data_IF_592928765473
#
_entry.id   IF_592928765473
#
_cell.length_a   1.000
_cell.length_b   1.000
_cell.length_c   1.000
_cell.angle_alpha   90.00
_cell.angle_beta   90.00
_cell.angle_gamma   90.00
#
_symmetry.space_group_name_H-M   'P 1'
#
loop_
_entity.id
_entity.type
_entity.pdbx_description
1 polymer ?
#
# COMPACT_ATOMS: atom_id res chain seq x y z
N UNK A 1 23.21 -57.62 9.91
CA UNK A 1 23.20 -57.05 8.09
C UNK A 1 23.06 -55.99 7.84
N UNK A 2 23.92 -55.37 6.86
CA UNK A 2 25.09 -55.62 6.33
C UNK A 2 25.75 -54.34 5.50
N UNK A 3 27.13 -53.61 5.92
CA UNK A 3 27.33 -52.27 5.20
C UNK A 3 27.63 -52.59 3.80
N UNK A 4 27.20 -51.73 3.13
CA UNK A 4 28.42 -50.94 1.73
C UNK A 4 27.67 -49.38 1.36
N UNK A 5 28.65 -48.92 1.04
CA UNK A 5 29.10 -47.41 0.82
C UNK A 5 29.57 -46.88 -0.36
N UNK A 6 28.93 -45.91 -0.60
CA UNK A 6 29.11 -45.50 -2.31
C UNK A 6 30.06 -43.60 -1.86
N UNK A 7 31.22 -43.65 -2.17
CA UNK A 7 31.77 -42.33 -2.45
C UNK A 7 31.60 -41.58 -3.59
N UNK A 8 31.54 -40.43 -3.79
CA UNK A 8 31.33 -39.44 -4.68
C UNK A 8 30.60 -38.28 -4.60
N UNK A 9 30.95 -37.13 -4.84
CA UNK A 9 32.28 -36.67 -5.88
C UNK A 9 32.67 -34.96 -5.88
N UNK A 10 33.71 -35.12 -6.03
CA UNK A 10 33.67 -33.34 -5.49
C UNK A 10 33.36 -32.45 -7.34
N UNK A 11 33.01 -31.97 -7.57
CA UNK A 11 32.75 -30.81 -8.48
C UNK A 11 32.51 -29.66 -7.69
N UNK A 12 33.14 -28.69 -7.39
CA UNK A 12 33.40 -27.56 -6.94
C UNK A 12 33.24 -26.30 -8.51
N UNK A 13 32.52 -25.86 -9.12
CA UNK A 13 32.70 -25.24 -10.41
C UNK A 13 32.97 -24.00 -9.71
N UNK A 14 34.13 -23.14 -9.87
CA UNK A 14 34.26 -21.56 -9.57
C UNK A 14 33.75 -20.78 -10.80
N UNK A 15 33.19 -20.13 -11.07
CA UNK A 15 32.81 -19.47 -12.09
C UNK A 15 33.33 -17.90 -12.05
N UNK A 16 34.35 -17.55 -12.60
CA UNK A 16 35.26 -16.15 -12.70
C UNK A 16 34.73 -15.69 -13.83
N UNK A 17 34.21 -14.58 -13.29
CA UNK A 17 33.61 -13.57 -14.41
C UNK A 17 34.54 -12.46 -14.30
N UNK A 18 35.23 -12.17 -14.93
CA UNK A 18 35.85 -10.89 -15.28
C UNK A 18 35.27 -9.61 -15.51
N UNK A 19 36.11 -8.19 -14.90
CA UNK A 19 35.12 -7.22 -14.99
C UNK A 19 34.84 -6.51 -16.17
N UNK A 20 33.71 -5.44 -16.37
CA UNK A 20 33.87 -4.65 -17.21
C UNK A 20 33.41 -3.12 -16.68
N UNK A 21 34.35 -2.61 -15.75
CA UNK A 21 34.46 -1.43 -14.69
C UNK A 21 33.91 0.12 -15.96
N UNK A 22 32.92 0.28 -16.11
CA UNK A 22 32.87 1.50 -16.68
C UNK A 22 32.51 2.78 -16.13
N UNK A 23 33.32 3.76 -15.87
CA UNK A 23 33.35 5.05 -15.47
C UNK A 23 32.15 5.62 -16.47
N UNK A 24 31.27 6.13 -16.35
CA UNK A 24 30.45 7.45 -16.83
C UNK A 24 30.31 8.60 -15.90
N UNK A 25 31.86 9.37 -16.39
CA UNK A 25 31.25 10.78 -15.49
C UNK A 25 30.11 11.39 -16.01
N UNK A 26 29.46 11.60 -15.13
CA UNK A 26 28.38 12.56 -16.60
C UNK A 26 28.61 13.75 -14.96
N UNK A 27 28.78 14.65 -16.27
CA UNK A 27 28.87 16.24 -16.04
C UNK A 27 27.31 17.05 -16.07
N UNK A 28 27.10 17.02 -15.34
CA UNK A 28 25.46 17.80 -15.04
C UNK A 28 25.62 19.12 -14.53
N UNK A 29 26.24 20.33 -15.03
CA UNK A 29 25.60 21.63 -14.43
C UNK A 29 24.17 21.66 -14.31
N UNK A 30 23.98 21.78 -13.22
CA UNK A 30 21.99 21.86 -12.80
C UNK A 30 22.08 23.30 -12.61
N UNK A 31 21.57 24.80 -13.22
CA UNK A 31 21.12 26.11 -12.94
C UNK A 31 20.46 25.98 -11.67
N UNK A 32 20.94 26.49 -10.41
CA UNK A 32 20.45 26.60 -9.04
C UNK A 32 19.63 28.02 -9.23
N UNK A 33 17.70 26.74 -9.59
CA UNK A 33 16.76 28.07 -9.14
C UNK A 33 16.78 28.40 -7.94
N UNK A 34 16.39 29.49 -7.17
CA UNK A 34 16.13 29.62 -5.94
C UNK A 34 14.84 29.53 -5.37
N UNK A 35 14.28 28.66 -4.44
CA UNK A 35 13.15 28.64 -4.19
C UNK A 35 13.13 29.45 -2.57
N UNK A 36 12.68 30.69 -2.59
CA UNK A 36 12.04 31.42 -1.58
C UNK A 36 11.30 30.69 -0.15
N UNK A 37 11.96 30.40 1.40
CA UNK A 37 11.02 29.84 1.98
C UNK A 37 11.10 28.94 2.49
N UNK A 38 12.83 27.93 2.56
CA UNK A 38 12.80 26.47 2.98
C UNK A 38 13.76 27.53 4.33
N UNK A 39 12.99 26.82 5.53
CA UNK A 39 13.12 26.87 6.74
C UNK A 39 14.56 26.83 7.37
N UNK A 40 15.52 27.86 8.21
CA UNK A 40 16.99 28.14 8.31
C UNK A 40 17.45 26.13 8.66
N UNK A 41 18.19 25.66 7.58
CA UNK A 41 19.22 24.23 7.69
C UNK A 41 20.19 24.96 8.92
N UNK A 42 20.23 24.20 10.01
CA UNK A 42 21.44 24.61 11.06
C UNK A 42 22.33 24.26 10.41
N UNK A 43 23.48 24.59 11.27
CA UNK A 43 24.68 25.17 10.85
C UNK A 43 26.12 23.65 10.49
N UNK A 44 27.01 23.64 9.54
CA UNK A 44 27.13 22.45 9.24
C UNK A 44 28.35 21.73 10.50
N UNK A 45 28.19 20.74 10.82
CA UNK A 45 28.76 19.54 11.48
C UNK A 45 29.90 20.58 12.15
N UNK A 46 29.86 20.78 13.52
CA UNK A 46 31.19 20.74 14.52
C UNK A 46 31.78 19.66 14.65
N UNK A 47 33.07 19.29 14.32
CA UNK A 47 33.74 17.64 14.38
C UNK A 47 33.15 17.56 15.89
N UNK A 48 33.16 16.18 16.06
CA UNK A 48 33.37 15.94 17.75
C UNK A 48 34.26 16.04 18.54
N UNK A 49 34.45 17.40 18.60
CA UNK A 49 34.87 18.16 20.17
C UNK A 49 35.03 17.06 21.12
N UNK A 50 35.69 17.30 22.66
CA UNK A 50 35.95 16.43 23.69
C UNK A 50 34.69 17.36 24.10
N UNK A 51 33.80 16.85 25.04
CA UNK A 51 32.65 17.80 25.50
C UNK A 51 33.02 18.03 27.33
N UNK A 52 33.40 19.06 27.10
CA UNK A 52 34.55 20.23 27.69
C UNK A 52 33.78 20.88 28.89
N UNK A 53 32.16 21.36 28.28
CA UNK A 53 31.13 22.31 28.85
C UNK A 53 29.85 21.66 29.17
N UNK A 54 29.20 21.97 29.93
CA UNK A 54 27.63 22.23 29.72
C UNK A 54 27.20 22.14 28.86
N UNK A 55 27.31 23.28 27.97
CA UNK A 55 26.69 23.22 27.01
C UNK A 55 27.15 22.49 25.88
N UNK A 56 28.19 21.79 25.74
CA UNK A 56 28.30 20.64 24.76
C UNK A 56 27.17 19.25 24.98
N UNK A 57 27.08 19.37 26.64
CA UNK A 57 26.50 18.05 26.80
C UNK A 57 25.46 18.39 26.33
N UNK A 58 24.35 19.35 26.90
CA UNK A 58 23.32 19.66 26.35
C UNK A 58 22.82 19.36 24.70
N UNK A 59 23.81 20.08 24.23
CA UNK A 59 23.68 19.88 22.40
C UNK A 59 23.68 18.40 22.27
N UNK A 60 24.85 17.70 22.77
CA UNK A 60 25.00 16.12 22.85
C UNK A 60 23.88 15.73 22.84
N UNK A 61 22.71 15.98 24.25
CA UNK A 61 21.61 14.92 24.56
C UNK A 61 20.44 15.65 23.27
N UNK A 62 20.60 16.85 23.07
CA UNK A 62 19.51 17.60 21.57
C UNK A 62 20.22 16.30 20.29
N UNK A 63 20.84 16.37 20.17
CA UNK A 63 21.61 15.73 18.90
C UNK A 63 21.13 13.89 19.01
N UNK A 64 21.22 13.62 20.65
CA UNK A 64 21.32 11.81 20.89
C UNK A 64 19.66 11.94 20.48
N UNK A 65 18.79 12.51 21.17
CA UNK A 65 17.58 12.97 21.75
C UNK A 65 16.76 12.97 19.76
N UNK A 66 17.26 14.01 19.08
CA UNK A 66 16.70 13.97 17.42
C UNK A 66 17.04 12.62 16.84
N UNK A 67 18.51 11.93 17.01
CA UNK A 67 18.66 10.81 16.44
C UNK A 67 17.83 9.21 16.35
N UNK A 68 17.30 9.30 17.96
CA UNK A 68 15.98 8.24 18.15
C UNK A 68 14.98 8.57 17.33
N UNK A 69 14.53 9.92 17.31
CA UNK A 69 13.08 10.62 16.90
C UNK A 69 13.41 10.22 15.24
N UNK A 70 14.35 10.58 14.89
CA UNK A 70 14.49 10.06 13.44
C UNK A 70 14.85 8.16 13.18
N UNK A 71 15.05 7.32 13.77
CA UNK A 71 15.13 6.41 14.07
C UNK A 71 13.22 5.90 14.24
N UNK A 72 13.00 6.39 14.96
CA UNK A 72 11.33 6.04 15.13
C UNK A 72 10.43 6.22 14.06
N UNK A 73 10.72 8.04 13.51
CA UNK A 73 9.79 8.04 12.11
C UNK A 73 10.64 6.43 11.50
N UNK A 74 11.46 6.52 11.09
CA UNK A 74 11.88 5.74 10.16
C UNK A 74 11.38 3.92 10.62
N UNK A 75 11.00 3.79 11.73
CA UNK A 75 10.62 2.67 12.16
C UNK A 75 9.09 2.49 11.73
N UNK A 76 8.43 3.56 12.13
CA UNK A 76 7.16 3.65 11.74
C UNK A 76 6.61 3.73 10.66
N UNK A 77 7.12 4.94 9.60
CA UNK A 77 7.73 4.75 8.30
C UNK A 77 7.85 3.09 7.72
N UNK A 78 8.30 2.41 8.09
CA UNK A 78 9.13 0.65 7.44
C UNK A 78 7.66 0.07 7.94
N UNK A 79 6.73 0.27 9.14
CA UNK A 79 5.95 -0.40 9.36
C UNK A 79 4.83 -0.20 8.59
N UNK A 80 4.53 1.31 8.18
CA UNK A 80 3.41 1.33 7.77
C UNK A 80 3.65 0.69 6.07
N UNK A 81 4.99 0.55 5.31
CA UNK A 81 5.14 0.31 3.97
C UNK A 81 5.06 -1.31 4.34
N UNK A 82 5.65 -1.62 5.50
CA UNK A 82 5.10 -3.38 5.58
C UNK A 82 3.44 -4.08 5.29
N UNK A 83 2.84 -3.01 6.21
CA UNK A 83 1.37 -3.08 5.97
C UNK A 83 1.13 -2.89 4.61
N UNK A 84 1.07 -1.69 4.06
CA UNK A 84 0.95 -1.51 2.96
C UNK A 84 1.15 -2.80 1.63
N UNK A 85 2.45 -3.25 1.79
CA UNK A 85 2.77 -4.49 1.23
C UNK A 85 2.39 -5.79 1.29
N UNK A 86 1.97 -5.83 2.43
CA UNK A 86 0.82 -7.33 2.83
C UNK A 86 -0.70 -7.13 2.21
N UNK A 87 -1.26 -5.67 2.08
CA UNK A 87 -2.06 -5.40 1.50
C UNK A 87 -2.04 -5.31 0.43
N UNK A 88 -1.04 -5.40 0.00
CA UNK A 88 -0.77 -5.53 -1.96
C UNK A 88 -0.93 -6.46 -2.25
N UNK A 89 0.07 -7.48 -1.27
CA UNK A 89 0.12 -8.99 -1.70
C UNK A 89 -0.99 -10.10 -1.84
N UNK A 90 -2.17 -9.67 -0.96
CA UNK A 90 -3.27 -9.68 -0.95
C UNK A 90 -4.22 -9.72 -2.23
N UNK A 91 -3.65 -8.67 -2.70
CA UNK A 91 -4.41 -8.26 -4.25
C UNK A 91 -3.88 -8.77 -5.56
N UNK A 92 -2.44 -9.05 -4.81
CA UNK A 92 -1.52 -9.88 -6.12
C UNK A 92 -2.41 -11.36 -6.03
N UNK A 93 -2.51 -11.78 -4.89
CA UNK A 93 -3.26 -12.83 -4.91
C UNK A 93 -5.11 -13.48 -5.65
N UNK A 94 -5.41 -12.56 -4.92
CA UNK A 94 -6.88 -12.48 -5.68
C UNK A 94 -6.90 -11.92 -6.90
N UNK A 95 -6.07 -10.84 -7.70
CA UNK A 95 -5.54 -10.45 -8.82
C UNK A 95 -5.85 -11.62 -9.96
N UNK A 96 -4.53 -12.46 -9.45
CA UNK A 96 -4.00 -13.67 -9.95
C UNK A 96 -5.01 -14.53 -9.75
N UNK A 97 -5.45 -14.94 -9.30
CA UNK A 97 -6.89 -16.00 -9.07
C UNK A 97 -8.14 -15.64 -9.93
N UNK A 98 -8.45 -14.22 -10.06
CA UNK A 98 -8.98 -13.65 -10.83
C UNK A 98 -8.68 -13.94 -12.46
N UNK A 99 -7.68 -13.85 -13.13
CA UNK A 99 -7.20 -14.19 -14.04
C UNK A 99 -7.39 -15.58 -14.89
N UNK A 100 -7.33 -16.33 -13.92
CA UNK A 100 -7.53 -17.65 -14.44
C UNK A 100 -8.66 -18.01 -14.61
N UNK A 101 -9.97 -17.61 -13.48
CA UNK A 101 -11.14 -17.62 -13.77
C UNK A 101 -12.04 -16.20 -15.42
N UNK A 102 -10.92 -15.49 -15.50
CA UNK A 102 -11.35 -14.75 -16.75
C UNK A 102 -10.69 -15.48 -18.21
N UNK A 103 -9.63 -16.05 -17.64
CA UNK A 103 -9.12 -17.26 -19.04
C UNK A 103 -10.18 -18.22 -19.22
N UNK A 104 -10.40 -18.98 -18.80
CA UNK A 104 -11.88 -19.71 -18.53
C UNK A 104 -13.15 -19.48 -19.37
N UNK A 105 -13.32 -18.07 -18.76
CA UNK A 105 -14.31 -17.17 -19.56
C UNK A 105 -14.00 -16.96 -20.93
N UNK A 106 -13.03 -16.60 -21.06
CA UNK A 106 -12.26 -16.12 -22.39
C UNK A 106 -12.82 -17.49 -23.53
N UNK A 107 -11.86 -18.51 -22.61
CA UNK A 107 -12.04 -19.79 -23.45
C UNK A 107 -13.35 -20.29 -23.72
N UNK A 108 -14.11 -20.49 -23.07
CA UNK A 108 -15.91 -20.71 -23.20
C UNK A 108 -16.37 -19.97 -24.48
N UNK A 109 -16.07 -18.76 -24.51
CA UNK A 109 -16.30 -17.55 -25.13
C UNK A 109 -16.00 -18.13 -26.56
N UNK A 110 -14.77 -18.74 -26.58
CA UNK A 110 -13.78 -18.93 -27.70
C UNK A 110 -15.13 -19.92 -28.24
N UNK A 111 -15.61 -21.10 -27.66
CA UNK A 111 -16.33 -22.45 -27.68
C UNK A 111 -17.50 -21.93 -28.37
N UNK A 112 -18.37 -20.94 -27.44
CA UNK A 112 -19.62 -20.64 -28.11
C UNK A 112 -19.17 -19.70 -29.05
N UNK A 113 -18.32 -18.84 -29.47
CA UNK A 113 -18.20 -18.41 -30.92
C UNK A 113 -17.90 -19.35 -31.98
N UNK A 114 -16.87 -20.73 -31.63
CA UNK A 114 -16.26 -21.47 -32.70
C UNK A 114 -17.86 -22.46 -33.28
N UNK A 115 -19.35 -22.74 -32.22
CA UNK A 115 -20.30 -23.54 -32.18
C UNK A 115 -20.42 -22.44 -33.30
N UNK A 116 -21.41 -21.14 -32.94
CA UNK A 116 -21.71 -20.03 -34.17
C UNK A 116 -21.47 -20.13 -35.49
N UNK A 117 -19.25 -20.09 -35.54
CA UNK A 117 -19.03 -19.98 -36.54
C UNK A 117 -19.50 -21.70 -37.61
N UNK A 118 -19.43 -22.25 -36.84
CA UNK A 118 -20.35 -24.05 -37.67
C UNK A 118 -21.29 -23.84 -38.02
N UNK A 119 -22.30 -22.93 -37.26
CA UNK A 119 -23.59 -23.37 -37.81
C UNK A 119 -23.66 -22.42 -38.76
N UNK A 120 -23.44 -21.04 -38.93
CA UNK A 120 -23.59 -20.77 -40.18
C UNK A 120 -22.24 -20.62 -41.53
N UNK A 121 -21.56 -21.57 -41.19
CA UNK A 121 -20.90 -22.02 -42.53
C UNK A 121 -21.77 -23.37 -43.14
N UNK A 122 -22.21 -24.64 -41.78
CA UNK A 122 -23.17 -25.34 -42.27
C UNK A 122 -24.60 -24.89 -42.88
N UNK A 123 -25.33 -23.92 -42.23
CA UNK A 123 -26.25 -23.53 -43.13
C UNK A 123 -26.77 -22.40 -44.32
N UNK A 124 -25.01 -22.44 -44.98
CA UNK A 124 -24.51 -21.90 -46.39
C UNK A 124 -24.66 -20.28 -46.36
N UNK A 125 -25.02 -19.79 -45.43
CA UNK A 125 -25.21 -18.16 -45.30
C UNK A 125 -25.85 -17.68 -46.18
N UNK A 126 -27.06 -18.28 -46.50
CA UNK A 126 -28.28 -17.81 -47.33
C UNK A 126 -29.04 -16.61 -46.57
N UNK A 127 -28.76 -15.56 -46.93
CA UNK A 127 -29.39 -14.33 -46.06
C UNK A 127 -30.88 -14.38 -45.34
N UNK A 128 -31.56 -13.99 -44.49
CA UNK A 128 -32.74 -14.20 -44.06
C UNK A 128 -33.77 -13.85 -45.31
N UNK A 129 -33.35 -12.36 -45.98
CA UNK A 129 -34.37 -11.87 -47.34
C UNK A 129 -34.02 -12.47 -48.48
N UNK A 130 -32.88 -13.30 -48.37
CA UNK A 130 -32.99 -13.96 -49.60
C UNK A 130 -33.37 -15.30 -49.13
N UNK A 131 -33.62 -15.85 -48.44
CA UNK A 131 -34.25 -16.87 -47.86
C UNK A 131 -35.86 -16.75 -47.86
N UNK A 132 -36.49 -15.40 -47.43
CA UNK A 132 -38.11 -15.35 -47.81
C UNK A 132 -38.41 -14.91 -49.34
N UNK A 133 -37.72 -14.41 -50.01
CA UNK A 133 -37.74 -14.44 -51.48
C UNK A 133 -37.81 -15.38 -52.51
N UNK A 134 -37.09 -16.85 -51.58
CA UNK A 134 -37.34 -18.30 -52.58
C UNK A 134 -37.96 -18.27 -51.88
N UNK A 135 -38.77 -17.92 -50.81
CA UNK A 135 -39.80 -18.72 -49.90
C UNK A 135 -41.14 -19.34 -50.71
N UNK A 136 -41.87 -20.14 -50.92
CA UNK A 136 -42.87 -20.96 -51.43
C UNK A 136 -44.39 -20.31 -50.24
N UNK A 137 -43.64 -19.81 -49.80
CA UNK A 137 -44.80 -19.81 -48.42
C UNK A 137 -44.29 -18.31 -47.09
N UNK A 138 -44.60 -17.43 -47.86
CA UNK A 138 -43.66 -15.71 -47.12
C UNK A 138 -44.90 -15.61 -45.91
N UNK A 139 -45.98 -15.93 -45.69
CA UNK A 139 -47.06 -16.10 -44.43
C UNK A 139 -46.00 -17.04 -42.91
N UNK A 140 -45.47 -18.23 -43.58
CA UNK A 140 -44.81 -18.43 -42.56
C UNK A 140 -43.47 -18.38 -42.24
N UNK A 141 -42.80 -17.42 -42.61
CA UNK A 141 -41.62 -17.01 -42.65
C UNK A 141 -41.92 -15.57 -41.54
N UNK A 142 -43.14 -14.90 -42.20
CA UNK A 142 -44.11 -13.85 -41.31
C UNK A 142 -44.22 -14.25 -39.94
N UNK A 143 -44.73 -15.35 -39.61
CA UNK A 143 -44.98 -16.33 -38.39
C UNK A 143 -43.79 -16.51 -37.44
N UNK A 144 -42.53 -16.80 -38.29
CA UNK A 144 -41.49 -17.13 -37.51
C UNK A 144 -40.58 -16.34 -37.80
N UNK A 145 -40.33 -14.93 -37.87
CA UNK A 145 -39.43 -13.72 -37.73
C UNK A 145 -39.57 -13.45 -36.44
N UNK A 146 -39.97 -13.60 -35.37
CA UNK A 146 -39.29 -12.98 -34.08
C UNK A 146 -38.79 -14.49 -33.32
N UNK A 147 -38.45 -15.90 -33.95
CA UNK A 147 -37.65 -16.63 -33.94
C UNK A 147 -36.59 -16.63 -34.75
N UNK A 148 -36.16 -15.75 -35.86
CA UNK A 148 -35.40 -15.10 -36.47
C UNK A 148 -34.47 -14.30 -35.60
N UNK A 149 -35.22 -13.03 -34.94
CA UNK A 149 -34.51 -11.83 -34.40
C UNK A 149 -33.85 -12.51 -32.92
N UNK A 150 -35.29 -13.23 -32.26
CA UNK A 150 -34.30 -14.24 -31.12
C UNK A 150 -33.18 -14.67 -31.42
N UNK A 151 -32.68 -15.25 -32.69
CA UNK A 151 -31.63 -16.39 -33.13
C UNK A 151 -30.59 -15.31 -33.10
N UNK A 152 -30.58 -14.01 -34.06
CA UNK A 152 -29.91 -12.97 -34.37
C UNK A 152 -29.67 -12.18 -32.63
N UNK A 153 -30.12 -11.76 -32.14
CA UNK A 153 -30.09 -11.18 -30.62
C UNK A 153 -28.90 -12.19 -30.16
N UNK A 154 -29.39 -13.39 -29.87
CA UNK A 154 -28.42 -14.79 -29.51
C UNK A 154 -27.02 -14.72 -30.13
N UNK A 155 -26.94 -14.25 -31.14
CA UNK A 155 -25.45 -14.29 -32.03
C UNK A 155 -25.05 -12.99 -31.44
N UNK A 156 -25.49 -11.75 -31.24
CA UNK A 156 -25.04 -10.93 -30.94
C UNK A 156 -24.30 -10.58 -29.71
N UNK A 157 -25.45 -11.11 -28.51
CA UNK A 157 -24.98 -11.54 -27.16
C UNK A 157 -23.43 -12.33 -27.20
N UNK A 158 -23.41 -12.87 -27.95
CA UNK A 158 -22.26 -14.18 -28.43
C UNK A 158 -20.86 -13.68 -28.26
N UNK A 159 -20.99 -12.59 -29.53
CA UNK A 159 -20.40 -11.74 -29.87
C UNK A 159 -19.75 -11.01 -28.50
N UNK A 160 -20.87 -10.24 -28.05
CA UNK A 160 -20.76 -8.93 -26.88
C UNK A 160 -20.10 -9.63 -25.77
N UNK A 161 -20.40 -10.91 -25.58
CA UNK A 161 -19.76 -11.78 -23.95
C UNK A 161 -18.57 -12.30 -24.00
N UNK A 162 -17.91 -12.62 -25.44
CA UNK A 162 -16.85 -12.71 -25.89
C UNK A 162 -15.63 -11.60 -26.02
N UNK A 163 -16.23 -10.45 -26.25
CA UNK A 163 -15.25 -9.12 -26.33
C UNK A 163 -15.04 -8.28 -25.32
N UNK A 164 -16.19 -8.72 -23.86
CA UNK A 164 -16.47 -8.83 -22.89
C UNK A 164 -15.50 -9.77 -22.17
N UNK A 165 -15.36 -10.51 -21.95
CA UNK A 165 -14.43 -11.64 -21.58
C UNK A 165 -12.96 -11.60 -21.90
N UNK A 166 -12.53 -10.97 -23.08
CA UNK A 166 -11.31 -10.82 -23.66
C UNK A 166 -10.61 -9.10 -23.02
N UNK A 167 -11.32 -8.05 -22.57
CA UNK A 167 -11.77 -7.26 -21.94
C UNK A 167 -11.34 -6.99 -20.70
N UNK A 168 -12.06 -8.45 -20.08
CA UNK A 168 -12.20 -8.47 -18.85
C UNK A 168 -10.46 -8.92 -18.31
N UNK A 169 -10.18 -9.59 -19.72
CA UNK A 169 -8.74 -10.62 -18.67
C UNK A 169 -7.63 -9.70 -19.40
N UNK A 170 -7.86 -8.78 -20.23
CA UNK A 170 -6.56 -7.66 -20.38
C UNK A 170 -6.92 -6.49 -19.40
N UNK A 171 -8.48 -6.24 -18.70
CA UNK A 171 -8.15 -5.45 -17.35
C UNK A 171 -7.16 -5.91 -16.01
N UNK A 172 -7.75 -7.73 -15.87
CA UNK A 172 -7.22 -8.10 -14.74
C UNK A 172 -5.50 -8.39 -15.15
N UNK A 173 -4.81 -8.41 -16.48
CA UNK A 173 -3.65 -8.47 -16.28
C UNK A 173 -3.21 -7.01 -15.80
N UNK A 174 -3.65 -5.99 -16.62
CA UNK A 174 -2.87 -4.90 -16.20
C UNK A 174 -3.30 -4.38 -14.74
N UNK A 175 -3.95 -4.77 -13.91
CA UNK A 175 -4.31 -5.00 -12.47
C UNK A 175 -2.97 -5.71 -11.96
N UNK A 176 -2.64 -6.98 -12.82
CA UNK A 176 -1.91 -7.80 -11.79
C UNK A 176 -0.19 -6.63 -12.03
N UNK A 177 -0.15 -6.25 -13.51
CA UNK A 177 1.16 -5.50 -13.40
C UNK A 177 1.13 -4.14 -12.65
N UNK A 178 -0.10 -3.54 -12.08
CA UNK A 178 0.68 -2.76 -11.75
C UNK A 178 0.54 -2.73 -10.12
N UNK A 179 0.28 -3.67 -9.41
CA UNK A 179 -0.23 -4.40 -8.55
C UNK A 179 1.40 -4.89 -8.05
N UNK A 180 2.21 -5.64 -8.92
CA UNK A 180 3.27 -5.86 -8.74
C UNK A 180 4.43 -4.92 -8.87
N UNK A 181 4.15 -3.97 -9.26
CA UNK A 181 5.00 -2.62 -9.63
C UNK A 181 4.95 -1.73 -8.35
N UNK A 182 3.91 -1.72 -7.52
CA UNK A 182 3.81 -1.03 -6.33
C UNK A 182 4.45 -2.24 -5.25
N UNK A 183 3.89 -3.52 -5.23
CA UNK A 183 4.98 -4.19 -4.10
C UNK A 183 6.02 -3.79 -4.36
N UNK A 184 7.15 -3.65 -5.47
CA UNK A 184 8.43 -3.46 -5.68
C UNK A 184 8.72 -2.02 -5.45
N UNK A 185 7.67 -1.35 -5.14
CA UNK A 185 8.42 -0.18 -4.74
C UNK A 185 8.08 0.23 -3.32
N UNK A 186 7.06 -0.18 -2.54
CA UNK A 186 7.14 -0.84 -1.30
C UNK A 186 8.53 -1.37 -0.36
N UNK A 187 9.01 -2.74 -1.54
CA UNK A 187 9.67 -3.42 -0.58
C UNK A 187 11.27 -2.29 -0.85
N UNK A 188 11.25 -1.29 -2.26
CA UNK A 188 12.07 -1.02 -2.19
C UNK A 188 12.30 0.53 -0.60
N UNK A 189 11.20 0.80 -0.86
CA UNK A 189 10.79 1.95 0.48
C UNK A 189 10.95 1.35 2.07
N UNK A 190 10.79 0.09 2.37
CA UNK A 190 10.61 -0.75 3.41
C UNK A 190 12.62 -0.72 3.24
N UNK A 191 13.46 -1.06 2.61
CA UNK A 191 14.49 -1.40 2.67
C UNK A 191 15.56 0.13 2.47
N UNK A 192 14.81 1.01 2.17
CA UNK A 192 15.34 2.60 2.90
C UNK A 192 15.27 2.80 4.02
N UNK A 193 13.80 2.53 4.48
CA UNK A 193 13.45 2.92 6.05
C UNK A 193 14.16 1.95 6.74
N UNK A 194 14.88 0.96 6.45
CA UNK A 194 15.63 0.20 7.40
C UNK A 194 17.16 0.75 7.36
N UNK A 195 17.06 0.71 6.48
CA UNK A 195 18.62 2.12 5.97
C UNK A 195 18.19 3.08 7.35
N UNK A 196 17.47 3.84 7.59
CA UNK A 196 17.15 4.95 7.76
C UNK A 196 17.02 4.92 9.43
N UNK A 197 16.43 3.96 9.78
CA UNK A 197 16.74 3.16 11.27
C UNK A 197 18.23 3.04 11.47
N UNK A 198 18.48 2.08 11.13
CA UNK A 198 20.13 1.70 11.16
C UNK A 198 21.05 2.26 11.54
N UNK A 199 21.05 3.62 10.50
CA UNK A 199 22.09 4.90 10.58
C UNK A 199 22.06 5.38 11.91
N UNK A 200 20.39 5.93 12.10
CA UNK A 200 19.80 6.39 13.55
C UNK A 200 20.21 6.11 14.78
N UNK A 201 19.90 4.88 14.60
CA UNK A 201 20.87 4.07 15.83
C UNK A 201 22.00 3.62 16.21
N UNK A 202 22.64 3.83 15.29
CA UNK A 202 24.07 3.85 15.51
C UNK A 202 25.21 5.29 15.22
N UNK A 203 24.38 6.15 14.95
CA UNK A 203 24.55 7.79 15.29
C UNK A 203 24.54 7.83 16.41
N UNK A 204 23.00 7.45 17.68
CA UNK A 204 23.11 7.41 18.78
C UNK A 204 24.03 7.08 19.67
N UNK A 205 24.59 5.80 19.52
CA UNK A 205 25.37 4.46 20.02
C UNK A 205 26.75 5.62 20.26
N UNK A 206 27.25 5.55 18.71
CA UNK A 206 28.05 6.17 18.84
C UNK A 206 28.43 7.53 19.38
N UNK A 207 27.33 8.36 19.96
CA UNK A 207 27.54 9.66 20.61
C UNK A 207 28.03 8.91 21.86
N UNK A 208 26.56 7.94 22.48
CA UNK A 208 26.59 7.59 23.47
C UNK A 208 28.19 7.26 24.41
N UNK A 209 28.63 6.12 23.54
CA UNK A 209 29.93 5.32 23.24
C UNK A 209 31.20 6.39 23.86
N UNK A 210 31.10 7.83 23.53
CA UNK A 210 32.01 8.51 23.54
C UNK A 210 31.83 9.69 25.45
N UNK A 211 31.12 9.68 25.75
CA UNK A 211 30.42 9.79 27.25
C UNK A 211 31.48 8.96 28.31
N UNK A 212 32.15 9.74 29.30
CA UNK A 212 32.54 8.64 30.80
C UNK A 212 30.98 8.62 31.40
N UNK A 213 31.01 7.89 32.44
CA UNK A 213 30.06 7.75 33.08
C UNK A 213 29.01 8.94 34.00
N UNK A 214 29.59 9.61 34.47
CA UNK A 214 29.38 10.92 34.74
C UNK A 214 28.51 11.55 33.76
N UNK A 215 29.27 11.55 32.55
CA UNK A 215 28.47 12.33 31.80
C UNK A 215 26.96 11.63 31.53
N UNK A 216 26.80 10.39 31.30
CA UNK A 216 25.79 9.70 31.28
C UNK A 216 24.93 9.92 32.48
N UNK A 217 25.34 9.89 33.75
CA UNK A 217 24.47 10.28 35.05
C UNK A 217 23.27 11.38 34.88
N UNK A 218 24.80 12.47 34.29
CA UNK A 218 24.02 13.96 34.48
C UNK A 218 23.12 13.91 33.04
N UNK A 219 23.04 13.53 32.11
CA UNK A 219 22.16 13.33 31.30
C UNK A 219 21.16 12.34 31.58
N UNK A 220 21.14 11.53 32.37
CA UNK A 220 19.96 10.60 32.74
C UNK A 220 19.42 12.12 34.07
N UNK A 221 19.69 12.55 34.62
CA UNK A 221 19.30 13.57 35.53
C UNK A 221 18.90 14.81 34.41
N UNK A 222 19.41 14.87 33.37
CA UNK A 222 18.67 16.01 32.63
C UNK A 222 17.14 15.27 32.18
N UNK A 223 17.50 14.23 31.55
CA UNK A 223 16.54 13.48 30.84
C UNK A 223 15.38 13.66 32.25
N UNK A 224 15.11 13.34 33.34
CA UNK A 224 15.00 13.08 34.29
C UNK A 224 14.05 14.94 35.21
N UNK A 225 14.92 15.71 34.94
CA UNK A 225 14.39 16.90 35.30
C UNK A 225 13.43 17.69 34.44
N UNK A 226 13.66 17.41 33.16
CA UNK A 226 13.06 17.75 31.70
C UNK A 226 11.30 16.74 31.99
N UNK A 227 11.24 15.61 32.40
CA UNK A 227 10.32 14.56 32.47
C UNK A 227 9.12 15.40 33.63
N UNK A 228 10.06 15.42 34.63
CA UNK A 228 9.05 16.15 35.96
C UNK A 228 8.88 17.46 35.67
N UNK A 229 9.59 18.44 34.60
CA UNK A 229 8.74 20.25 34.55
C UNK A 229 7.26 19.88 33.09
N UNK A 230 7.92 18.97 32.81
CA UNK A 230 6.51 18.34 31.77
C UNK A 230 5.43 17.64 32.37
N UNK A 231 5.78 16.99 33.81
CA UNK A 231 4.77 16.77 34.01
C UNK A 231 3.82 17.36 35.13
N UNK A 232 4.98 18.64 35.48
CA UNK A 232 4.39 19.74 36.07
C UNK A 232 3.19 20.52 35.34
N UNK A 233 3.45 20.38 34.34
CA UNK A 233 2.76 21.37 33.02
C UNK A 233 1.75 20.21 33.04
N UNK A 234 1.90 19.34 32.43
CA UNK A 234 0.79 18.66 32.25
C UNK A 234 -0.90 18.07 33.67
N UNK A 235 -0.07 17.77 34.77
CA UNK A 235 -0.81 17.81 35.79
C UNK A 235 -1.98 18.88 36.00
N UNK A 236 -1.00 20.40 35.54
CA UNK A 236 -1.91 21.34 36.02
C UNK A 236 -2.73 21.78 34.43
N UNK A 237 -2.78 21.27 33.47
CA UNK A 237 -3.68 20.63 32.67
C UNK A 237 -5.09 20.01 32.92
N UNK A 238 -4.46 18.63 33.40
CA UNK A 238 -5.44 17.73 33.50
C UNK A 238 -6.58 17.85 35.40
N UNK A 239 -5.76 18.72 35.78
CA UNK A 239 -6.50 18.75 37.23
C UNK A 239 -6.38 17.29 38.59
N UNK A 240 -7.40 16.78 38.16
CA UNK A 240 -7.65 15.53 39.41
C UNK A 240 -8.02 14.61 37.95
N UNK A 241 -6.97 13.91 37.45
CA UNK A 241 -7.12 13.15 36.60
C UNK A 241 -8.48 11.73 36.16
N UNK A 242 -9.89 11.09 36.24
CA UNK A 242 -9.92 10.65 35.78
C UNK A 242 -9.35 9.33 36.37
N UNK A 243 -9.79 7.82 36.97
CA UNK A 243 -9.02 6.65 37.61
C UNK A 243 -10.64 5.95 36.83
N UNK A 244 -11.96 6.19 36.25
CA UNK A 244 -12.53 5.59 35.90
C UNK A 244 -12.32 4.78 34.40
N UNK A 245 -12.44 3.57 33.79
CA UNK A 245 -11.90 3.47 32.23
C UNK A 245 -13.07 2.14 32.02
N UNK A 246 -12.82 1.52 30.76
CA UNK A 246 -13.94 0.73 30.26
C UNK A 246 -13.64 -0.88 30.87
N UNK A 247 -14.26 -1.74 31.04
CA UNK A 247 -13.68 -3.38 31.13
C UNK A 247 -12.35 -3.62 30.03
N UNK A 248 -12.53 -3.44 28.60
CA UNK A 248 -11.94 -3.07 26.96
C UNK A 248 -10.69 -2.58 27.64
N UNK A 249 -10.77 -1.42 27.93
CA UNK A 249 -9.69 -0.55 28.36
C UNK A 249 -8.93 -0.87 29.67
N UNK A 250 -9.37 -2.02 30.50
CA UNK A 250 -8.86 -2.45 32.41
C UNK A 250 -7.89 -3.53 31.32
N UNK A 251 -8.67 -4.28 30.29
CA UNK A 251 -7.49 -5.69 30.07
C UNK A 251 -6.70 -5.03 29.10
N UNK A 252 -6.92 -4.16 28.31
CA UNK A 252 -5.28 -3.44 27.64
C UNK A 252 -4.55 -3.05 28.46
N UNK A 253 -4.38 -2.35 29.70
CA UNK A 253 -4.03 -1.99 30.46
C UNK A 253 -3.08 -3.09 31.12
N UNK A 254 -3.79 -3.93 31.51
CA UNK A 254 -3.33 -5.08 32.63
C UNK A 254 -2.24 -6.15 31.34
N UNK A 255 -2.94 -5.86 30.41
CA UNK A 255 -1.94 -6.58 29.25
C UNK A 255 -0.52 -5.93 29.22
N UNK A 256 -0.62 -5.19 28.59
CA UNK A 256 0.66 -3.43 28.60
C UNK A 256 1.35 -3.73 30.00
N UNK A 257 0.86 -3.73 30.81
CA UNK A 257 1.21 -3.76 31.86
C UNK A 257 2.73 -4.94 32.29
N UNK A 258 1.54 -6.46 32.22
CA UNK A 258 2.17 -7.75 31.58
C UNK A 258 3.67 -7.95 30.82
N UNK A 259 3.88 -6.77 29.98
CA UNK A 259 4.92 -6.71 28.94
C UNK A 259 6.25 -5.49 29.59
N UNK A 260 5.90 -5.20 30.75
CA UNK A 260 7.00 -4.20 31.24
C UNK A 260 8.18 -4.90 31.77
N UNK A 261 9.54 -4.72 30.93
CA UNK A 261 10.52 -5.07 31.26
C UNK A 261 11.00 -5.94 29.87
N UNK A 262 10.39 -5.87 29.37
CA UNK A 262 10.80 -6.36 28.21
C UNK A 262 11.53 -5.65 27.00
N UNK A 263 12.28 -6.23 26.32
CA UNK A 263 13.01 -4.77 25.18
C UNK A 263 12.13 -4.37 24.79
N UNK A 264 12.68 -2.99 23.91
CA UNK A 264 12.00 -2.30 22.52
C UNK A 264 12.88 -3.36 21.39
N UNK A 265 12.14 -3.22 20.52
CA UNK A 265 12.38 -3.66 19.45
C UNK A 265 11.74 -3.05 18.10
N UNK A 266 12.35 -2.69 17.42
CA UNK A 266 11.93 -2.26 16.63
C UNK A 266 11.22 -2.65 15.30
N UNK A 267 10.31 -2.55 14.63
CA UNK A 267 9.27 -3.18 14.27
C UNK A 267 8.67 -4.57 15.12
N UNK A 268 8.75 -4.71 16.21
CA UNK A 268 8.91 -5.34 17.44
C UNK A 268 6.90 -5.89 18.07
N UNK A 269 6.28 -6.98 17.57
CA UNK A 269 5.21 -7.06 17.64
C UNK A 269 4.79 -8.14 18.72
N UNK A 270 5.99 -8.34 19.99
CA UNK A 270 5.59 -9.45 20.75
C UNK A 270 6.37 -11.11 19.93
N UNK A 271 6.54 -12.10 20.67
CA UNK A 271 6.23 -12.26 22.15
C UNK A 271 7.13 -11.95 22.99
N UNK A 272 8.41 -11.72 22.42
CA UNK A 272 10.15 -10.94 22.80
C UNK A 272 10.18 -9.35 23.10
N UNK A 273 9.62 -8.89 22.97
CA UNK A 273 9.81 -7.47 22.60
C UNK A 273 8.43 -6.52 21.89
N UNK A 274 9.05 -5.43 22.05
CA UNK A 274 7.82 -4.44 21.32
C UNK A 274 8.31 -2.98 21.07
N UNK A 275 7.91 -2.65 20.02
CA UNK A 275 7.89 -0.75 19.24
C UNK A 275 6.99 -0.55 19.81
N UNK A 276 6.36 1.09 20.47
CA UNK A 276 5.58 1.72 20.96
C UNK A 276 4.02 1.33 20.61
N UNK A 277 4.04 1.69 18.64
CA UNK A 277 2.90 1.62 18.45
C UNK A 277 2.13 -0.18 18.31
N UNK A 278 3.38 -1.05 18.16
CA UNK A 278 3.28 -2.59 18.49
C UNK A 278 2.71 -2.95 19.68
N UNK A 279 3.56 -1.82 21.23
CA UNK A 279 2.52 -2.59 22.45
C UNK A 279 1.09 -2.38 22.13
N UNK A 280 0.73 -0.69 22.05
CA UNK A 280 -0.31 -0.27 22.17
C UNK A 280 -1.83 -1.47 21.22
N UNK A 281 -1.02 -1.24 19.64
CA UNK A 281 -1.84 -2.25 19.14
C UNK A 281 -2.04 -3.62 19.24
N UNK A 282 -1.30 -4.32 19.91
CA UNK A 282 -1.45 -5.50 20.68
C UNK A 282 -2.35 -5.44 21.81
N UNK A 283 -1.82 -4.76 22.79
CA UNK A 283 -2.75 -4.27 23.81
C UNK A 283 -4.09 -4.19 23.99
N UNK A 284 -4.28 -3.68 23.19
CA UNK A 284 -5.74 -3.21 22.29
C UNK A 284 -6.47 -4.31 21.67
N UNK A 285 -5.52 -5.15 20.93
CA UNK A 285 -6.45 -6.51 19.95
C UNK A 285 -6.31 -7.40 21.23
N UNK A 286 -5.15 -7.40 22.17
CA UNK A 286 -6.13 -8.49 23.17
C UNK A 286 -7.53 -7.93 24.14
N UNK A 287 -7.53 -7.18 23.93
CA UNK A 287 -8.98 -6.48 24.88
C UNK A 287 -10.28 -6.32 23.36
N UNK A 288 -9.65 -7.04 22.69
CA UNK A 288 -10.67 -6.73 21.80
C UNK A 288 -11.44 -5.99 21.64
N UNK A 289 -10.39 -5.01 20.73
CA UNK A 289 -10.70 -4.00 20.23
C UNK A 289 -9.10 -3.31 19.16
N UNK A 290 -8.91 -4.44 18.00
CA UNK A 290 -7.83 -3.99 16.88
C UNK A 290 -8.03 -3.15 16.29
N UNK A 291 -6.97 -1.84 16.92
CA UNK A 291 -6.47 -0.65 16.41
C UNK A 291 -5.47 -0.81 15.28
N UNK A 292 -4.91 -0.07 14.59
CA UNK A 292 -3.81 0.32 13.40
C UNK A 292 -2.50 0.01 13.97
N UNK A 293 -1.76 -0.62 13.43
CA UNK A 293 -0.78 -1.57 12.98
C UNK A 293 0.36 0.38 13.77
N UNK A 294 1.05 1.37 12.91
CA UNK A 294 1.55 2.36 13.18
C UNK A 294 0.93 3.50 14.24
N UNK A 295 1.60 4.16 14.93
CA UNK A 295 1.43 5.36 15.04
C UNK A 295 0.78 5.95 14.84
N UNK A 296 0.50 6.80 13.68
CA UNK A 296 0.25 7.40 12.68
C UNK A 296 -1.11 6.87 11.94
N UNK A 297 -0.87 5.86 12.32
CA UNK A 297 -2.11 5.30 11.34
C UNK A 297 -3.28 4.77 12.89
N UNK A 298 -3.11 4.79 13.85
CA UNK A 298 -3.36 4.71 15.13
C UNK A 298 -3.97 6.26 15.54
N UNK A 299 -3.50 7.71 15.23
CA UNK A 299 -4.03 9.03 15.63
C UNK A 299 -4.68 8.85 14.13
N UNK A 300 -4.79 8.99 13.12
CA UNK A 300 -5.63 9.33 12.16
C UNK A 300 -6.62 8.53 12.00
N UNK A 301 -6.86 7.55 12.69
CA UNK A 301 -8.52 6.58 12.26
C UNK A 301 -8.87 6.76 13.35
N UNK A 302 -8.57 6.84 15.27
CA UNK A 302 -9.05 6.95 16.27
C UNK A 302 -9.83 7.99 16.23
N UNK A 303 -10.97 8.08 17.35
CA UNK A 303 -11.13 9.38 18.08
C UNK A 303 -10.84 10.04 18.92
N UNK A 304 -10.17 11.50 18.67
CA UNK A 304 -9.47 12.36 19.29
C UNK A 304 -10.39 12.89 20.45
N UNK A 305 -9.25 13.11 21.81
CA UNK A 305 -10.16 13.06 23.12
C UNK A 305 -9.02 14.75 23.50
N UNK A 306 -10.09 15.53 24.09
CA UNK A 306 -8.83 16.68 24.94
C UNK A 306 -7.98 15.75 25.98
N UNK A 307 -7.05 16.09 25.90
CA UNK A 307 -5.99 15.99 27.03
C UNK A 307 -6.20 16.13 28.43
N UNK A 308 -7.04 16.64 29.01
CA UNK A 308 -8.03 17.53 30.35
C UNK A 308 -8.94 16.31 30.42
N UNK A 309 -9.28 15.76 29.25
CA UNK A 309 -10.40 14.58 29.51
C UNK A 309 -9.76 12.82 29.05
N UNK A 310 -8.74 13.42 29.38
CA UNK A 310 -7.62 11.66 28.98
C UNK A 310 -7.99 10.79 30.26
N UNK A 311 -8.35 9.86 29.63
CA UNK A 311 -8.74 8.28 31.11
C UNK A 311 -7.53 7.03 30.52
N UNK A 312 -7.20 6.28 32.00
CA UNK A 312 -6.72 5.20 31.64
C UNK A 312 -7.04 4.29 30.50
N UNK A 313 -6.39 3.94 29.18
CA UNK A 313 -6.31 3.48 28.68
C UNK A 313 -6.43 3.80 27.07
N UNK A 314 -6.85 5.04 27.48
CA UNK A 314 -6.55 6.21 26.52
C UNK A 314 -5.21 5.89 25.49
N UNK A 315 -4.67 6.64 24.43
CA UNK A 315 -3.32 6.53 24.16
C UNK A 315 -2.68 8.20 23.90
N UNK A 316 -1.94 8.22 24.08
CA UNK A 316 -1.10 9.71 24.26
C UNK A 316 0.09 9.20 23.02
N UNK A 317 -0.56 10.30 21.97
CA UNK A 317 0.26 10.26 21.03
C UNK A 317 1.23 11.38 20.88
N UNK A 318 2.85 11.60 21.03
CA UNK A 318 3.31 12.39 20.65
C UNK A 318 4.80 12.69 19.57
N UNK A 319 4.82 14.00 19.91
CA UNK A 319 5.54 14.91 18.59
C UNK A 319 4.58 15.07 17.26
N UNK A 320 5.04 16.33 16.80
CA UNK A 320 4.42 16.79 15.80
C UNK A 320 3.86 16.01 14.29
N UNK A 321 5.04 14.90 14.17
CA UNK A 321 4.94 13.68 13.70
C UNK A 321 4.25 12.06 13.84
N UNK A 322 3.87 12.78 15.05
CA UNK A 322 3.10 11.26 15.67
C UNK A 322 3.86 10.19 15.56
N UNK A 323 5.49 10.34 16.08
CA UNK A 323 5.82 9.32 15.96
C UNK A 323 5.88 8.49 17.15
N UNK A 324 6.08 8.76 17.96
CA UNK A 324 5.75 7.73 18.96
C UNK A 324 4.33 7.78 19.88
N UNK A 325 3.97 6.80 20.80
CA UNK A 325 2.99 6.63 21.29
C UNK A 325 3.53 5.68 22.85
N UNK A 326 2.09 6.03 23.45
CA UNK A 326 2.33 5.70 25.25
C UNK A 326 0.40 4.93 25.29
N UNK A 327 0.19 4.36 26.55
CA UNK A 327 -0.95 3.83 26.75
C UNK A 327 -1.04 4.51 28.67
N UNK A 328 -1.81 5.74 28.58
CA UNK A 328 -1.60 6.60 30.01
C UNK A 328 -2.78 5.29 30.66
N UNK A 329 -2.24 5.17 32.24
CA UNK A 329 -2.37 4.20 33.45
C UNK A 329 -3.20 5.06 34.10
N UNK A 330 -3.55 6.46 33.96
CA UNK A 330 -3.94 7.38 34.94
C UNK A 330 -2.75 8.12 35.87
N UNK A 331 -3.05 9.28 36.74
CA UNK A 331 -2.18 9.19 37.83
C UNK A 331 -1.25 10.35 36.85
N UNK A 332 -1.00 10.85 35.58
CA UNK A 332 0.10 11.22 34.87
C UNK A 332 0.85 10.21 34.98
N UNK A 333 0.67 8.85 34.46
CA UNK A 333 1.61 8.11 33.89
C UNK A 333 1.16 7.09 32.66
N UNK A 334 2.28 6.67 32.29
CA UNK A 334 1.86 5.96 31.09
C UNK A 334 2.45 4.80 31.02
N UNK A 335 2.37 3.57 30.45
CA UNK A 335 3.62 2.93 29.86
C UNK A 335 3.49 2.89 28.24
N UNK A 336 5.15 2.58 28.22
CA UNK A 336 5.32 2.59 26.60
C UNK A 336 6.52 1.91 26.29
N UNK A 337 6.93 1.22 25.21
CA UNK A 337 8.20 0.94 25.22
C UNK A 337 9.22 1.91 24.16
N UNK A 338 10.27 2.45 25.15
CA UNK A 338 10.67 4.09 25.00
C UNK A 338 11.56 4.18 23.70
N UNK A 339 12.22 3.51 23.33
CA UNK A 339 13.64 3.26 22.36
C UNK A 339 14.57 2.53 22.53
N UNK A 340 15.03 1.61 21.26
CA UNK A 340 16.59 0.99 21.27
C UNK A 340 17.59 1.37 22.67
N UNK A 341 17.46 -0.05 23.05
CA UNK A 341 18.74 -0.23 24.15
C UNK A 341 17.56 -0.29 25.32
N UNK A 342 16.80 0.33 25.11
CA UNK A 342 16.02 0.78 26.90
C UNK A 342 14.91 -0.76 26.96
N UNK A 343 14.01 -1.05 28.18
CA UNK A 343 13.05 -1.55 28.51
C UNK A 343 11.52 -0.83 28.35
N UNK A 344 10.35 -1.85 28.15
CA UNK A 344 8.85 -1.50 28.18
C UNK A 344 9.08 -1.22 29.74
N UNK A 345 8.81 0.32 29.93
CA UNK A 345 8.57 1.07 31.32
C UNK A 345 7.36 1.76 31.60
N UNK A 346 7.38 2.18 32.65
CA UNK A 346 6.38 3.17 33.09
C UNK A 346 7.46 4.53 33.02
N UNK A 347 6.17 5.65 32.06
CA UNK A 347 7.17 7.21 32.91
C UNK A 347 5.90 7.90 33.00
N UNK A 348 6.42 8.84 33.70
CA UNK A 348 5.50 10.66 33.67
C UNK A 348 4.98 10.80 31.98
N UNK A 349 3.47 10.74 31.95
CA UNK A 349 3.04 10.96 31.09
C UNK A 349 3.21 12.03 29.84
N UNK A 350 3.88 13.67 30.84
CA UNK A 350 4.04 14.80 30.88
C UNK A 350 5.49 14.64 30.25
N UNK A 351 5.95 13.40 30.22
CA UNK A 351 7.80 13.36 30.07
C UNK A 351 8.40 13.74 28.32
N UNK A 352 7.25 13.84 27.31
CA UNK A 352 7.66 14.39 25.82
C UNK A 352 6.28 14.67 25.58
N UNK A 353 6.69 15.62 24.17
CA UNK A 353 6.17 16.97 23.97
C UNK A 353 4.56 16.42 23.43
N UNK A 354 3.47 16.24 23.67
CA UNK A 354 2.11 15.40 23.57
C UNK A 354 1.65 16.32 22.19
N UNK A 355 1.21 15.58 21.23
CA UNK A 355 0.98 15.96 20.13
C UNK A 355 -0.93 15.97 20.38
N UNK A 356 -1.80 15.11 20.82
CA UNK A 356 -2.88 14.57 20.90
C UNK A 356 -3.19 13.05 22.10
N UNK A 357 -4.30 12.58 22.61
CA UNK A 357 -4.64 12.08 23.07
C UNK A 357 -6.11 11.44 21.89
N UNK A 358 -5.86 10.12 21.83
CA UNK A 358 -6.58 9.38 20.89
C UNK A 358 -7.51 8.23 21.77
N UNK A 359 -8.93 7.60 21.99
CA UNK A 359 -9.67 7.14 22.68
C UNK A 359 -9.78 5.42 21.79
N UNK A 360 -9.30 4.33 21.89
CA UNK A 360 -10.02 2.94 20.90
C UNK A 360 -11.06 2.52 21.02
N UNK A 361 -11.73 3.10 22.23
CA UNK A 361 -13.32 2.49 23.24
C UNK A 361 -14.25 3.23 22.71
N UNK A 362 -15.24 2.40 22.22
CA UNK A 362 -16.85 3.22 22.57
C UNK A 362 -16.88 3.32 24.17
N UNK A 363 -17.46 3.99 24.99
CA UNK A 363 -17.45 3.92 26.38
C UNK A 363 -18.71 3.36 27.07
N UNK A 364 -18.59 2.10 26.90
CA UNK A 364 -20.10 1.22 27.67
C UNK A 364 -19.68 0.72 28.93
N UNK A 365 -19.95 1.07 30.09
CA UNK A 365 -19.69 0.79 31.17
C UNK A 365 -18.31 0.90 32.00
N UNK A 366 -17.86 1.26 33.04
CA UNK A 366 -16.93 2.25 34.48
C UNK A 366 -16.22 0.83 34.93
N UNK A 367 -15.63 0.97 35.53
CA UNK A 367 -14.61 -0.01 35.93
C UNK A 367 -13.49 1.13 36.51
N UNK A 368 -12.62 0.38 37.88
CA UNK A 368 -11.48 1.23 38.02
C UNK A 368 -10.67 0.84 37.57
N UNK A 369 -9.77 1.28 36.95
CA UNK A 369 -8.21 1.16 36.06
C UNK A 369 -7.30 -0.40 36.93
N UNK A 370 -6.63 -0.98 36.51
CA UNK A 370 -6.00 -1.69 36.90
C UNK A 370 -4.77 -0.72 38.16
N UNK A 371 -4.20 -1.06 39.28
CA UNK A 371 -3.19 -1.06 40.14
C UNK A 371 -1.89 -0.47 39.09
N UNK A 372 -1.46 0.47 39.12
CA UNK A 372 -0.01 0.73 39.00
C UNK A 372 0.99 0.20 39.81
N UNK A 373 1.53 -0.53 39.22
CA UNK A 373 3.11 -1.33 39.44
C UNK A 373 4.02 0.33 40.36
N UNK A 374 4.54 -0.11 41.62
CA UNK A 374 5.42 0.02 41.79
C UNK A 374 6.64 0.10 41.83
N UNK A 375 7.29 -0.38 40.14
CA UNK A 375 8.09 -0.44 39.64
C UNK A 375 9.41 0.90 40.12
N UNK A 376 10.60 0.99 40.53
CA UNK A 376 11.55 1.37 40.54
C UNK A 376 11.96 1.84 38.95
N UNK A 377 12.69 2.90 38.87
CA UNK A 377 13.16 3.39 37.33
C UNK A 377 14.66 2.58 36.98
N UNK A 378 14.37 1.85 35.85
CA UNK A 378 15.14 0.59 35.61
C UNK A 378 16.75 1.30 35.38
N UNK A 379 17.68 0.71 35.90
CA UNK A 379 18.97 1.24 36.00
C UNK A 379 19.59 1.15 34.68
N UNK A 380 20.89 2.06 34.02
CA UNK A 380 21.62 2.42 33.34
C UNK A 380 21.85 1.22 32.79
N UNK A 381 20.97 0.79 31.27
CA UNK A 381 21.02 -0.67 30.98
C UNK A 381 22.74 -0.77 29.83
N UNK A 382 23.53 -1.59 30.21
CA UNK A 382 24.26 -2.70 29.06
C UNK A 382 24.04 -2.60 27.99
N UNK A 383 25.23 -2.46 26.97
CA UNK A 383 24.57 -2.97 25.52
C UNK A 383 24.35 -3.93 25.40
N UNK A 384 23.07 -4.22 25.38
CA UNK A 384 22.25 -5.90 24.99
C UNK A 384 22.29 -5.91 23.41
N UNK A 385 24.26 -6.69 22.83
CA UNK A 385 23.83 -7.04 21.56
C UNK A 385 22.92 -7.55 20.83
N UNK A 386 22.11 -6.88 20.03
CA UNK A 386 20.91 -7.48 19.73
C UNK A 386 20.60 -8.87 19.17
N UNK A 387 20.12 -9.41 19.26
CA UNK A 387 19.53 -10.97 18.67
C UNK A 387 19.74 -10.95 17.35
N UNK A 388 20.30 -12.40 16.37
CA UNK A 388 20.56 -11.97 14.76
C UNK A 388 19.22 -11.48 14.33
N UNK A 389 18.74 -10.88 13.40
CA UNK A 389 17.47 -10.66 12.98
C UNK A 389 17.03 -12.07 12.28
N UNK A 390 15.70 -12.78 12.67
CA UNK A 390 15.28 -13.66 11.59
C UNK A 390 14.98 -12.80 10.84
N UNK A 391 15.58 -13.26 9.91
CA UNK A 391 14.50 -12.43 7.81
C UNK A 391 13.17 -12.75 8.02
N UNK A 392 12.64 -11.82 7.38
CA UNK A 392 11.36 -11.97 6.60
C UNK A 392 10.95 -13.03 6.35
N UNK A 393 10.02 -13.94 6.97
CA UNK A 393 9.32 -15.08 6.12
C UNK A 393 10.03 -15.29 4.59
N UNK A 394 10.90 -16.10 4.12
CA UNK A 394 11.51 -16.48 3.03
C UNK A 394 10.79 -15.76 1.39
N UNK A 395 10.97 -14.81 1.13
CA UNK A 395 10.27 -14.52 -0.61
C UNK A 395 10.13 -15.99 -0.84
N UNK A 396 8.67 -15.69 -1.18
CA UNK A 396 8.24 -17.04 -1.94
C UNK A 396 8.72 -17.20 -3.16
N UNK A 397 9.50 -18.53 -4.20
CA UNK A 397 10.23 -18.41 -4.90
C UNK A 397 9.50 -17.95 -6.03
N UNK A 398 10.47 -16.28 -6.98
CA UNK A 398 8.89 -16.02 -7.96
C UNK A 398 8.79 -17.02 -8.99
N UNK A 399 7.31 -16.80 -8.66
CA UNK A 399 5.91 -17.42 -9.53
C UNK A 399 6.74 -17.20 -10.73
N UNK A 400 7.31 -18.50 -11.30
CA UNK A 400 7.75 -18.60 -12.79
C UNK A 400 6.24 -18.31 -13.48
N UNK A 401 6.06 -17.40 -13.91
CA UNK A 401 4.90 -17.47 -15.42
C UNK A 401 5.21 -18.77 -16.22
N UNK A 402 4.62 -19.64 -16.27
CA UNK A 402 5.16 -20.94 -17.54
C UNK A 402 5.59 -20.13 -18.59
N UNK A 403 5.91 -20.23 -19.55
CA UNK A 403 5.92 -19.86 -21.26
C UNK A 403 5.04 -20.00 -22.05
N UNK A 404 3.94 -18.68 -22.11
CA UNK A 404 3.05 -19.53 -23.16
C UNK A 404 3.38 -20.29 -24.62
N UNK A 405 3.55 -21.37 -24.39
CA UNK A 405 3.58 -22.37 -25.39
C UNK A 405 2.38 -22.07 -26.32
N UNK A 406 2.19 -21.85 -27.62
CA UNK A 406 1.12 -22.03 -28.56
C UNK A 406 0.62 -23.21 -28.31
N UNK A 407 -0.40 -23.86 -28.83
CA UNK A 407 -1.18 -25.24 -29.74
C UNK A 407 -0.49 -25.56 -30.74
N UNK A 408 -0.15 -26.48 -30.69
CA UNK A 408 0.30 -27.41 -32.28
C UNK A 408 -0.86 -26.66 -33.54
N UNK A 409 0.11 -26.50 -34.14
CA UNK A 409 -0.87 -26.32 -35.38
C UNK A 409 -0.68 -27.00 -36.03
N UNK A 410 -2.16 -28.25 -36.18
CA UNK A 410 -1.99 -29.34 -37.04
C UNK A 410 -1.98 -28.93 -38.72
N UNK A 411 -0.85 -29.77 -39.16
CA UNK A 411 -0.60 -29.22 -41.25
C UNK A 411 -1.94 -29.81 -42.07
N UNK A 412 -1.88 -29.08 -42.92
CA UNK A 412 -3.34 -28.91 -43.88
C UNK A 412 -3.37 -30.54 -44.29
N UNK A 413 -4.28 -31.16 -44.48
CA UNK A 413 -4.78 -32.16 -44.62
C UNK A 413 -4.99 -32.17 -46.56
N UNK A 414 -4.25 -32.74 -46.99
CA UNK A 414 -4.04 -33.32 -48.70
C UNK A 414 -5.24 -34.43 -48.76
N UNK A 415 -6.41 -33.66 -49.74
CA UNK A 415 -7.04 -34.29 -50.72
C UNK A 415 -6.45 -34.62 -51.97
N UNK A 416 -6.96 -35.68 -52.57
CA UNK A 416 -5.99 -36.28 -54.03
C UNK A 416 -6.90 -35.77 -55.37
N UNK A 417 -6.53 -35.53 -56.03
CA UNK A 417 -7.02 -35.02 -57.47
C UNK A 417 -8.12 -35.51 -57.67
N UNK A 418 -9.33 -34.67 -58.26
CA UNK A 418 -10.32 -35.33 -59.48
C UNK A 418 -9.62 -35.07 -60.73
N UNK A 419 -9.79 -35.68 -61.52
CA UNK A 419 -9.23 -35.92 -62.76
C UNK A 419 -10.26 -35.54 -63.63
N UNK A 420 -10.82 -34.11 -64.56
CA UNK A 420 -11.42 -33.89 -65.46
C UNK A 420 -11.06 -34.07 -67.20
N UNK A 421 -11.56 -34.67 -68.33
CA UNK A 421 -10.62 -34.96 -69.41
C UNK A 421 -10.48 -32.94 -70.37
N UNK A 422 -9.57 -33.17 -71.39
CA UNK A 422 -9.39 -31.49 -71.71
C UNK A 422 -9.73 -31.22 -72.52
N UNK A 423 -10.35 -29.93 -73.14
CA UNK A 423 -10.95 -29.12 -74.33
C UNK A 423 -9.38 -27.93 -74.66
N UNK A 424 -9.28 -27.73 -75.75
CA UNK A 424 -8.09 -26.99 -76.80
C UNK A 424 -8.30 -25.57 -76.28
N UNK A 425 -7.06 -25.50 -76.68
CA UNK A 425 -6.44 -23.67 -76.82
C UNK A 425 -6.67 -22.83 -77.84
N UNK A 426 -6.92 -21.02 -77.42
CA UNK A 426 -6.88 -20.56 -78.70
C UNK A 426 -6.35 -19.14 -77.62
N UNK A 427 -5.21 -18.81 -78.13
CA UNK A 427 -4.37 -17.53 -78.20
C UNK A 427 -4.60 -16.33 -78.25
N UNK A 428 -3.74 -15.07 -78.08
CA UNK A 428 -4.59 -13.74 -77.51
C UNK A 428 -4.62 -12.53 -78.90
N UNK A 429 -4.63 -11.79 -78.29
CA UNK A 429 -5.25 -10.30 -79.17
C UNK A 429 -4.36 -9.35 -78.53
N UNK A 430 -3.64 -8.25 -79.16
CA UNK A 430 -2.95 -7.30 -78.22
C UNK A 430 -3.47 -5.38 -78.63
N UNK A 431 -3.20 -4.62 -77.74
CA UNK A 431 -2.80 -3.40 -77.68
C UNK A 431 -3.07 -2.30 -78.58
N UNK A 432 -3.97 -0.84 -78.63
CA UNK A 432 -2.34 0.03 -78.01
C UNK A 432 -2.98 1.24 -77.11
N UNK A 433 -1.96 2.02 -76.57
CA UNK A 433 -2.59 2.42 -75.13
C UNK A 433 -2.03 4.51 -75.53
N UNK A 434 -2.30 5.29 -74.65
CA UNK A 434 -2.25 6.40 -74.52
C UNK A 434 -1.47 7.14 -73.07
N UNK A 435 -0.36 7.81 -73.44
CA UNK A 435 0.49 8.54 -72.29
C UNK A 435 -0.33 9.52 -71.13
N UNK A 436 1.07 9.86 -70.00
CA UNK A 436 0.62 10.59 -68.86
C UNK A 436 0.61 12.15 -68.92
N UNK A 437 0.53 12.99 -67.96
CA UNK A 437 1.25 14.57 -67.48
C UNK A 437 0.43 14.97 -66.38
N UNK A 438 1.12 15.65 -65.38
CA UNK A 438 0.98 15.71 -64.27
C UNK A 438 0.48 17.05 -64.19
N UNK A 439 0.47 17.30 -62.31
CA UNK A 439 -0.57 18.89 -62.23
C UNK A 439 0.27 20.00 -61.07
N UNK A 440 -0.28 21.22 -61.06
CA UNK A 440 0.20 22.40 -60.50
C UNK A 440 -0.21 21.96 -58.76
N UNK A 441 0.50 23.18 -58.29
CA UNK A 441 0.41 23.53 -56.86
C UNK A 441 0.16 24.68 -56.12
N UNK A 442 -0.69 24.39 -54.93
CA UNK A 442 -0.54 25.80 -53.61
C UNK A 442 0.02 26.85 -53.72
N UNK A 443 -0.25 27.62 -53.11
CA UNK A 443 0.30 28.20 -52.02
C UNK A 443 -0.75 29.29 -50.64
N UNK A 444 -0.12 29.52 -49.99
CA UNK A 444 -1.46 30.24 -48.66
C UNK A 444 -0.80 31.29 -47.65
N UNK A 445 -1.37 31.76 -47.16
CA UNK A 445 -1.83 32.99 -45.67
C UNK A 445 -2.67 33.33 -44.96
N UNK A 446 -1.79 33.66 -44.15
CA UNK A 446 -2.78 34.11 -42.41
C UNK A 446 -2.18 35.07 -42.35
N UNK A 447 -2.54 35.30 -41.02
CA UNK A 447 -4.02 35.35 -39.69
C UNK A 447 -4.23 36.65 -39.21
N UNK A 448 -5.59 37.06 -38.63
CA UNK A 448 -5.32 38.06 -37.32
C UNK A 448 -6.06 37.23 -36.26
N UNK A 449 -6.35 37.97 -34.68
CA UNK A 449 -6.57 37.70 -33.28
C UNK A 449 -7.54 38.18 -32.52
N UNK A 450 -8.67 37.77 -32.51
CA UNK A 450 -9.42 37.76 -30.85
C UNK A 450 -10.05 39.78 -30.37
N UNK A 451 -10.91 40.07 -29.26
CA UNK A 451 -10.90 38.98 -28.25
C UNK A 451 -12.82 39.31 -27.90
N UNK A 452 -13.56 38.57 -27.22
CA UNK A 452 -14.39 38.54 -25.68
C UNK A 452 -15.10 39.60 -25.21
N UNK A 453 -16.31 39.31 -25.10
CA UNK A 453 -16.95 39.62 -23.86
C UNK A 453 -17.94 40.97 -23.67
N UNK A 454 -19.06 41.62 -22.84
CA UNK A 454 -18.87 41.91 -21.68
C UNK A 454 -20.23 41.24 -20.64
N UNK A 455 -20.41 41.27 -19.92
CA UNK A 455 -21.07 40.50 -18.96
C UNK A 455 -22.29 41.81 -17.62
N UNK A 456 -23.20 41.02 -16.60
CA UNK A 456 -23.60 41.22 -15.42
C UNK A 456 -25.08 42.44 -15.74
N UNK A 457 -25.48 42.72 -14.82
CA UNK A 457 -26.30 42.30 -13.90
C UNK A 457 -28.03 42.27 -13.09
N UNK A 458 -28.44 41.85 -12.33
CA UNK A 458 -29.44 42.29 -11.27
C UNK A 458 -30.76 42.62 -12.33
N UNK A 459 -31.89 41.95 -11.37
CA UNK A 459 -33.13 42.17 -10.90
C UNK A 459 -34.36 40.78 -10.56
N UNK A 460 -35.21 41.12 -9.98
CA UNK A 460 -36.22 40.33 -9.09
C UNK A 460 -37.23 40.68 -8.36
N UNK A 461 -38.12 40.22 -8.13
CA UNK A 461 -38.97 38.86 -8.15
C UNK A 461 -40.55 38.78 -8.99
N UNK A 462 -41.06 37.53 -8.83
CA UNK A 462 -42.60 37.30 -8.54
C UNK A 462 -42.60 36.10 -7.83
N UNK A 463 -43.47 35.55 -6.78
CA UNK A 463 -44.35 34.50 -7.44
C UNK A 463 -44.52 33.26 -7.59
N UNK A 464 -44.71 32.19 -7.73
CA UNK A 464 -45.29 30.78 -7.96
C UNK A 464 -45.08 29.37 -7.14
N UNK A 465 -45.74 29.10 -6.19
CA UNK A 465 -45.91 27.87 -5.77
C UNK A 465 -47.25 27.20 -6.27
N UNK A 466 -47.64 25.76 -5.86
CA UNK A 466 -46.91 24.81 -4.69
C UNK A 466 -46.47 23.57 -6.30
N UNK A 467 -46.20 22.03 -5.97
CA UNK A 467 -46.93 21.22 -4.79
C UNK A 467 -45.96 20.32 -4.79
N UNK A 468 -46.30 19.26 -3.75
CA UNK A 468 -45.95 17.89 -3.21
C UNK A 468 -47.06 17.14 -3.58
N UNK A 469 -46.60 15.67 -4.24
CA UNK A 469 -47.60 14.73 -3.77
C UNK A 469 -47.31 13.37 -2.82
N UNK A 470 -48.09 13.05 -2.10
CA UNK A 470 -47.70 11.91 -1.31
C UNK A 470 -48.70 10.75 -1.38
N UNK A 471 -48.45 9.65 -2.12
CA UNK A 471 -49.31 8.59 -2.39
C UNK A 471 -49.47 7.60 -0.66
N UNK A 472 -51.06 7.73 -0.29
CA UNK A 472 -51.42 6.49 1.38
C UNK A 472 -52.05 5.41 0.84
N UNK A 473 -51.84 4.04 1.20
CA UNK A 473 -52.37 3.35 0.81
C UNK A 473 -52.94 2.87 2.35
N UNK A 474 -54.35 2.33 1.73
CA UNK A 474 -55.61 2.01 2.58
C UNK A 474 -55.34 0.32 3.31
N UNK A 475 -55.57 0.82 5.31
CA UNK A 475 -56.26 -0.03 5.97
C UNK A 475 -56.58 -1.78 5.57
N UNK A 476 -56.38 -2.67 6.36
CA UNK A 476 -57.08 -3.79 6.82
C UNK A 476 -57.00 -4.23 8.05
N UNK A 477 -57.55 -4.79 9.26
CA UNK A 477 -57.66 -5.64 10.29
C UNK A 477 -58.14 -4.42 11.05
#
# INVERSE_FOLDING_TARGET
MGKLGGRSGLLARAVTACGAALLCAALFGGSAWADPAAPPVPPPATSAGAITSVQDLLAAQARIQELYRQAEQATERYNATNEQLGRTQTKVNDVNAGIVWARQNVEKARDDLGRLARLQYTSRGMDPLVTLMLSSQPEQFLRDAPTYEHITQTQLDTIARAKQAEQQLAAMQKSADSQLAESRRLEQEAVKAKADIEAGIAGAEKLVAGFTPEQVAELEAMEARAAEAGQAQLTTLIGKPDQQTTPKAALAIAWAIDKIGLPYIWGGVGPVGYDCSGLTSKAWAFAGVPIRRTSQEQWASLPRVPVAQMRPGDLIVYYSDASHIGMYLGNGKIVHAPRPGRTITIANAGSMPILGVVRPDAGAGTVNAPAIPNTPTPPPTTPVTPPPTTPPPTTPPPITVPPTTPPPTTPPVTTPPVTTPPVTTAPPTTEPPVTTTPPPTTPATTPETTPSTPATESGHPTSGAPSKSTSATPSGG
#
